data_IF_946024935279
#
_entry.id   IF_946024935279
#
_cell.length_a   1.000
_cell.length_b   1.000
_cell.length_c   1.000
_cell.angle_alpha   90.00
_cell.angle_beta   90.00
_cell.angle_gamma   90.00
#
_symmetry.space_group_name_H-M   'P 1'
#
loop_
_entity.id
_entity.type
_entity.pdbx_description
1 polymer ?
#
# COMPACT_ATOMS: atom_id res chain seq x y z
N UNK A 1 13.30 -41.93 -24.26
CA UNK A 1 14.50 -41.05 -23.30
C UNK A 1 14.76 -39.97 -24.82
N UNK A 2 14.13 -38.93 -24.65
CA UNK A 2 14.15 -38.02 -25.27
C UNK A 2 15.18 -36.90 -24.82
N UNK A 3 16.52 -36.47 -25.45
CA UNK A 3 17.33 -35.93 -25.01
C UNK A 3 16.63 -34.09 -24.69
N UNK A 4 17.04 -34.11 -23.09
CA UNK A 4 17.13 -32.97 -22.44
C UNK A 4 18.50 -31.37 -22.92
N UNK A 5 19.06 -32.16 -23.98
CA UNK A 5 20.08 -31.21 -24.41
C UNK A 5 19.87 -30.68 -25.84
N UNK A 6 18.82 -30.30 -26.17
CA UNK A 6 18.61 -29.42 -27.50
C UNK A 6 18.77 -27.97 -27.43
N UNK A 7 20.37 -28.05 -28.14
CA UNK A 7 20.65 -26.14 -28.33
C UNK A 7 19.74 -25.26 -28.03
N UNK A 8 18.17 -25.46 -28.31
CA UNK A 8 17.46 -24.54 -28.42
C UNK A 8 16.74 -24.34 -27.00
N UNK A 9 16.64 -25.57 -25.84
CA UNK A 9 15.85 -25.86 -24.70
C UNK A 9 17.05 -24.98 -23.78
N UNK A 10 18.31 -25.26 -24.08
CA UNK A 10 19.13 -24.44 -22.88
C UNK A 10 19.33 -22.89 -22.98
N UNK A 11 18.93 -22.22 -24.31
CA UNK A 11 19.02 -21.20 -24.07
C UNK A 11 17.78 -19.78 -24.21
N UNK A 12 16.30 -21.06 -23.99
CA UNK A 12 15.22 -20.02 -23.38
C UNK A 12 14.69 -20.68 -22.05
N UNK A 13 15.11 -21.98 -21.73
CA UNK A 13 14.57 -22.48 -20.11
C UNK A 13 15.16 -21.66 -18.83
N UNK A 14 16.57 -21.58 -18.99
CA UNK A 14 17.60 -20.98 -18.33
C UNK A 14 17.00 -19.12 -17.89
N UNK A 15 17.07 -18.92 -18.64
CA UNK A 15 16.43 -17.32 -18.49
C UNK A 15 14.86 -17.14 -17.64
N UNK A 16 14.49 -17.71 -18.06
CA UNK A 16 13.03 -18.30 -17.43
C UNK A 16 12.97 -18.44 -16.54
N UNK A 17 13.84 -19.45 -15.83
CA UNK A 17 13.88 -20.09 -14.56
C UNK A 17 14.64 -18.85 -13.70
N UNK A 18 15.37 -17.91 -13.95
CA UNK A 18 16.24 -17.31 -13.82
C UNK A 18 15.46 -15.95 -13.20
N UNK A 19 14.99 -16.01 -13.83
CA UNK A 19 14.09 -14.36 -13.85
C UNK A 19 12.23 -14.95 -13.37
N UNK A 20 11.83 -16.07 -13.15
CA UNK A 20 11.36 -16.15 -12.03
C UNK A 20 11.89 -16.54 -10.60
N UNK A 21 13.38 -16.79 -10.50
CA UNK A 21 13.67 -16.91 -8.78
C UNK A 21 13.90 -14.96 -9.04
N UNK A 22 13.87 -14.82 -10.08
CA UNK A 22 14.41 -13.00 -9.65
C UNK A 22 13.15 -12.48 -8.97
N UNK A 23 12.13 -12.59 -9.76
CA UNK A 23 10.54 -11.60 -9.37
C UNK A 23 10.51 -12.55 -8.12
N UNK A 24 10.27 -13.54 -7.99
CA UNK A 24 9.98 -14.68 -6.27
C UNK A 24 11.25 -13.71 -5.37
N UNK A 25 12.46 -12.87 -5.37
CA UNK A 25 13.17 -12.35 -4.50
C UNK A 25 12.53 -10.96 -4.72
N UNK A 26 12.10 -10.45 -5.80
CA UNK A 26 11.76 -8.93 -6.09
C UNK A 26 10.12 -9.35 -5.00
N UNK A 27 9.93 -9.70 -4.85
CA UNK A 27 8.22 -10.19 -4.40
C UNK A 27 8.28 -10.70 -3.07
N UNK A 28 9.60 -11.12 -2.77
CA UNK A 28 9.99 -11.19 -1.22
C UNK A 28 10.81 -10.12 -0.67
N UNK A 29 11.25 -8.86 -1.38
CA UNK A 29 11.94 -7.87 -1.15
C UNK A 29 11.04 -7.37 -0.27
N UNK A 30 11.05 -6.55 0.98
CA UNK A 30 10.32 -6.12 1.90
C UNK A 30 9.68 -4.93 1.41
N UNK A 31 8.18 -4.79 1.59
CA UNK A 31 7.45 -3.77 1.27
C UNK A 31 7.75 -2.54 1.59
N UNK A 32 9.18 -2.36 1.22
CA UNK A 32 10.37 -1.00 1.98
C UNK A 32 9.75 0.59 1.72
N UNK A 33 8.86 0.10 0.12
CA UNK A 33 8.78 1.42 -0.24
C UNK A 33 7.78 2.64 -0.45
N UNK A 34 7.02 1.90 1.43
CA UNK A 34 6.09 3.06 2.32
C UNK A 34 6.83 3.48 3.06
N UNK A 35 7.48 3.14 3.85
CA UNK A 35 8.09 3.48 5.17
C UNK A 35 9.03 4.90 4.89
N UNK A 36 9.84 4.82 3.64
CA UNK A 36 10.62 5.61 3.08
C UNK A 36 10.14 6.87 2.37
N UNK A 37 8.52 6.71 1.87
CA UNK A 37 7.58 8.07 1.70
C UNK A 37 6.98 8.56 2.55
N UNK A 38 6.69 8.03 3.93
CA UNK A 38 6.47 8.15 5.32
C UNK A 38 7.43 8.95 5.97
N UNK A 39 8.81 8.41 5.95
CA UNK A 39 9.58 9.49 6.58
C UNK A 39 10.06 11.08 5.70
N UNK A 40 9.49 10.79 4.10
CA UNK A 40 10.01 11.94 3.41
C UNK A 40 8.47 12.79 3.55
N UNK A 41 6.94 12.56 4.08
CA UNK A 41 6.08 13.21 4.47
C UNK A 41 6.29 13.88 5.64
N UNK A 42 7.11 13.37 6.63
CA UNK A 42 7.11 13.66 8.01
C UNK A 42 8.73 14.80 7.90
N UNK A 43 9.14 15.04 7.40
CA UNK A 43 10.42 15.54 7.09
C UNK A 43 9.99 16.69 6.24
N UNK A 44 9.24 16.91 5.10
CA UNK A 44 8.80 17.94 4.59
C UNK A 44 7.49 18.81 4.91
N UNK A 45 7.09 18.54 6.45
CA UNK A 45 6.12 19.38 7.21
C UNK A 45 5.19 20.10 6.13
N UNK A 46 4.55 19.89 5.26
CA UNK A 46 3.73 20.20 4.18
C UNK A 46 2.48 18.91 4.27
N UNK A 47 1.29 19.01 5.68
CA UNK A 47 -0.02 18.18 5.77
C UNK A 47 -0.84 19.60 5.85
N UNK A 48 -1.32 19.83 4.37
CA UNK A 48 -2.72 20.44 4.18
C UNK A 48 -4.29 19.90 4.28
N UNK A 49 -4.66 20.42 5.08
CA UNK A 49 -5.69 19.78 5.23
C UNK A 49 -7.07 19.67 4.35
N UNK A 50 -8.15 18.85 4.12
CA UNK A 50 -9.31 19.25 4.39
C UNK A 50 -10.16 18.12 4.76
N UNK A 51 -11.29 17.78 5.57
CA UNK A 51 -11.80 16.57 6.38
C UNK A 51 -13.33 17.26 6.20
N UNK A 52 -14.25 16.27 5.42
CA UNK A 52 -15.19 15.98 5.76
C UNK A 52 -15.49 14.45 6.40
N UNK A 53 -16.17 14.74 7.65
CA UNK A 53 -16.41 13.30 8.58
C UNK A 53 -17.83 13.17 7.99
N UNK A 54 -17.90 11.64 8.60
CA UNK A 54 -19.00 10.57 8.44
C UNK A 54 -18.44 9.30 9.75
N UNK A 55 -18.62 9.68 11.07
CA UNK A 55 -18.63 8.85 11.53
C UNK A 55 -19.70 7.65 11.38
N UNK A 56 -18.94 6.24 11.97
CA UNK A 56 -19.66 5.45 12.90
C UNK A 56 -18.96 4.67 14.16
N UNK A 57 -19.19 5.05 15.32
CA UNK A 57 -18.59 3.85 16.20
C UNK A 57 -19.60 3.07 16.49
N UNK A 58 -19.38 1.80 16.73
CA UNK A 58 -20.08 0.96 17.40
C UNK A 58 -19.26 0.85 18.59
N UNK A 59 -19.74 0.99 19.86
CA UNK A 59 -19.63 0.72 21.42
C UNK A 59 -20.35 -0.79 21.76
N UNK A 60 -19.57 -1.93 22.41
CA UNK A 60 -19.77 -2.75 22.75
C UNK A 60 -20.95 -2.40 24.00
N UNK A 61 -21.74 -3.62 24.56
CA UNK A 61 -22.84 -2.78 25.24
C UNK A 61 -22.09 -3.41 26.75
N UNK A 62 -22.79 -2.47 27.38
CA UNK A 62 -23.37 -2.89 29.11
C UNK A 62 -24.75 -2.15 29.55
N UNK A 63 -25.37 -3.08 29.94
CA UNK A 63 -27.00 -3.55 30.13
C UNK A 63 -27.26 -2.09 31.16
N UNK A 64 -28.28 -1.60 31.11
CA UNK A 64 -29.60 -1.33 32.01
C UNK A 64 -31.04 -0.53 31.00
N UNK A 65 -31.86 -1.10 31.38
CA UNK A 65 -33.39 -1.20 31.20
C UNK A 65 -34.13 0.37 31.24
N UNK A 66 -35.02 0.76 30.06
CA UNK A 66 -35.96 1.44 29.92
C UNK A 66 -36.37 2.93 30.13
N UNK A 67 -36.66 3.84 29.36
CA UNK A 67 -37.87 4.30 29.13
C UNK A 67 -37.49 5.15 28.03
N UNK A 68 -39.04 5.34 26.88
CA UNK A 68 -39.25 6.16 26.16
C UNK A 68 -40.73 7.40 26.61
N UNK A 69 -41.37 8.38 25.95
CA UNK A 69 -40.86 8.70 24.77
C UNK A 69 -41.05 10.23 24.95
N UNK A 70 -40.54 11.33 23.85
CA UNK A 70 -40.79 12.45 23.41
C UNK A 70 -40.98 12.58 21.66
N UNK A 71 -42.06 13.12 20.97
CA UNK A 71 -42.45 13.16 19.83
C UNK A 71 -41.74 14.82 19.79
N UNK A 72 -40.74 14.71 18.28
CA UNK A 72 -40.43 16.23 18.18
C UNK A 72 -40.88 15.87 16.55
N UNK A 73 -41.83 16.77 15.62
CA UNK A 73 -41.62 16.87 14.07
C UNK A 73 -41.08 17.99 13.52
N UNK A 74 -39.91 17.22 12.38
CA UNK A 74 -39.86 18.61 12.05
C UNK A 74 -39.47 18.33 10.21
N UNK A 75 -40.23 19.14 9.44
CA UNK A 75 -40.09 18.83 8.15
C UNK A 75 -38.99 19.89 7.51
N UNK A 76 -38.01 19.86 6.62
CA UNK A 76 -38.03 20.29 5.41
C UNK A 76 -37.09 19.80 4.28
N UNK A 77 -37.00 19.96 2.60
CA UNK A 77 -37.01 19.75 1.87
C UNK A 77 -35.09 19.48 1.39
N UNK A 78 -34.78 19.03 0.30
CA UNK A 78 -33.69 19.33 -0.36
C UNK A 78 -33.30 20.07 -1.55
N UNK A 79 -32.38 20.57 -1.41
CA UNK A 79 -32.07 21.73 -2.46
C UNK A 79 -31.32 20.73 -3.93
N UNK A 80 -31.95 21.27 -5.00
CA UNK A 80 -31.75 20.67 -6.04
C UNK A 80 -30.29 21.39 -6.95
N UNK A 81 -29.73 20.64 -7.46
CA UNK A 81 -28.43 21.30 -8.30
C UNK A 81 -28.27 22.12 -9.81
N UNK A 82 -28.29 22.91 -9.87
CA UNK A 82 -28.11 23.81 -11.01
C UNK A 82 -27.11 23.50 -11.75
N UNK A 83 -27.22 23.15 -13.24
CA UNK A 83 -26.40 23.12 -14.32
C UNK A 83 -26.06 24.81 -14.81
N UNK A 84 -24.60 25.22 -14.91
CA UNK A 84 -24.21 26.28 -15.62
C UNK A 84 -23.97 25.87 -16.85
N UNK A 85 -24.66 26.51 -17.87
CA UNK A 85 -24.74 26.38 -19.60
C UNK A 85 -24.00 27.63 -19.99
N UNK A 86 -23.09 27.42 -20.60
CA UNK A 86 -21.78 28.13 -21.37
C UNK A 86 -22.80 28.74 -22.65
N UNK A 87 -22.46 30.44 -22.71
CA UNK A 87 -23.03 30.99 -23.89
C UNK A 87 -22.63 31.66 -25.33
N UNK A 88 -23.45 30.75 -26.14
CA UNK A 88 -23.02 31.25 -27.68
C UNK A 88 -23.35 32.85 -27.91
N UNK A 89 -22.84 33.22 -28.63
CA UNK A 89 -22.47 34.67 -29.55
C UNK A 89 -22.19 34.73 -30.71
N UNK A 90 -23.42 35.13 -31.62
CA UNK A 90 -23.52 35.13 -32.98
C UNK A 90 -23.08 36.91 -33.37
N UNK A 91 -22.68 36.93 -34.74
CA UNK A 91 -22.42 38.20 -35.17
C UNK A 91 -22.04 38.19 -36.78
N UNK A 92 -22.84 38.22 -37.48
CA UNK A 92 -22.42 38.48 -38.89
C UNK A 92 -21.89 39.67 -39.17
N UNK A 93 -20.88 39.97 -40.46
CA UNK A 93 -20.82 39.22 -41.61
C UNK A 93 -20.00 40.48 -42.92
N UNK A 94 -19.80 39.78 -43.71
CA UNK A 94 -19.46 41.04 -45.13
C UNK A 94 -17.83 40.33 -45.37
N UNK A 95 -17.10 39.68 -46.15
CA UNK A 95 -17.80 39.53 -47.94
C UNK A 95 -16.39 39.23 -48.81
N UNK A 96 -16.81 38.69 -49.24
CA UNK A 96 -16.16 38.04 -50.74
C UNK A 96 -14.52 37.90 -51.01
N UNK A 97 -14.20 36.96 -51.55
CA UNK A 97 -13.27 36.48 -53.37
C UNK A 97 -12.80 35.42 -53.20
N UNK A 98 -12.98 34.32 -54.02
CA UNK A 98 -12.54 33.11 -54.58
C UNK A 98 -10.73 32.86 -54.98
N UNK A 99 -11.12 31.45 -54.56
CA UNK A 99 -10.26 30.62 -55.36
C UNK A 99 -9.65 29.02 -54.40
N UNK A 100 -9.61 28.16 -55.65
CA UNK A 100 -9.14 26.83 -55.41
C UNK A 100 -8.00 26.25 -56.67
N UNK A 101 -7.56 25.05 -56.77
CA UNK A 101 -6.67 24.12 -55.61
C UNK A 101 -5.41 24.34 -55.15
N UNK A 102 -4.56 23.57 -54.52
CA UNK A 102 -3.48 22.35 -55.04
C UNK A 102 -3.04 21.66 -53.79
N UNK A 103 -2.62 20.76 -53.93
CA UNK A 103 -2.21 19.69 -52.63
C UNK A 103 -0.35 20.23 -52.59
N UNK A 104 -0.25 20.16 -51.30
CA UNK A 104 1.38 19.80 -50.71
C UNK A 104 0.63 17.87 -49.66
N UNK A 105 1.60 17.19 -50.04
CA UNK A 105 1.54 16.08 -48.97
C UNK A 105 2.57 16.62 -47.91
N UNK A 106 2.55 17.09 -46.35
CA UNK A 106 3.15 16.71 -45.35
C UNK A 106 2.99 15.53 -44.42
N UNK A 107 4.07 14.90 -44.39
CA UNK A 107 3.61 13.70 -43.24
C UNK A 107 3.95 14.08 -41.75
N UNK A 108 2.94 13.77 -41.03
CA UNK A 108 3.43 14.10 -39.35
C UNK A 108 3.87 12.61 -38.91
N UNK A 109 4.94 12.73 -38.59
CA UNK A 109 5.98 11.70 -38.32
C UNK A 109 5.43 11.07 -36.75
N UNK A 110 4.55 10.05 -36.67
CA UNK A 110 4.56 9.36 -35.35
C UNK A 110 6.05 8.32 -34.79
N UNK A 111 6.44 8.39 -33.49
CA UNK A 111 7.18 8.45 -33.20
C UNK A 111 7.15 6.50 -33.23
N UNK A 112 7.92 5.76 -34.18
CA UNK A 112 8.39 4.50 -34.41
C UNK A 112 9.14 4.14 -33.11
N UNK A 113 8.78 3.45 -31.92
CA UNK A 113 9.54 3.01 -31.00
C UNK A 113 9.48 1.30 -31.50
N UNK A 114 11.14 1.51 -32.34
CA UNK A 114 11.56 -0.33 -32.74
C UNK A 114 11.52 -0.80 -31.36
N UNK A 115 11.01 -1.56 -31.31
CA UNK A 115 10.90 -3.20 -30.44
C UNK A 115 11.94 -3.82 -31.62
N UNK A 116 12.88 -4.40 -31.05
CA UNK A 116 13.28 -5.83 -31.70
C UNK A 116 12.33 -6.47 -32.11
N UNK A 117 13.00 -7.24 -32.89
CA UNK A 117 11.47 -8.59 -33.13
C UNK A 117 11.44 -9.75 -31.94
N UNK A 118 10.80 -9.73 -30.41
CA UNK A 118 10.72 -10.49 -29.49
C UNK A 118 10.33 -11.75 -30.02
N UNK A 119 11.10 -12.91 -30.02
CA UNK A 119 10.93 -14.14 -30.03
C UNK A 119 9.96 -14.53 -29.75
N UNK A 120 9.28 -14.83 -30.65
CA UNK A 120 7.28 -15.08 -30.53
C UNK A 120 7.60 -16.91 -30.25
N UNK A 121 7.04 -17.18 -29.32
CA UNK A 121 6.93 -18.48 -28.61
C UNK A 121 5.36 -18.87 -29.29
N UNK A 122 5.14 -20.31 -30.29
CA UNK A 122 4.07 -20.77 -30.31
C UNK A 122 3.50 -21.75 -29.00
N UNK A 123 2.42 -21.76 -28.34
CA UNK A 123 1.73 -22.19 -27.07
C UNK A 123 0.81 -23.05 -27.64
N UNK A 124 0.94 -24.18 -27.82
CA UNK A 124 0.24 -25.46 -28.23
C UNK A 124 -0.57 -25.94 -26.77
N UNK A 125 -0.30 -26.11 -25.82
CA UNK A 125 -1.11 -26.34 -24.94
C UNK A 125 -0.77 -25.28 -23.09
N UNK A 126 -2.26 -25.45 -22.49
CA UNK A 126 -1.74 -24.05 -21.34
C UNK A 126 -2.37 -25.13 -20.14
N UNK A 127 -1.59 -25.46 -19.16
CA UNK A 127 -2.10 -26.50 -18.05
C UNK A 127 -2.09 -26.11 -16.50
N UNK A 128 -3.12 -25.62 -15.80
CA UNK A 128 -2.13 -25.75 -14.50
C UNK A 128 -2.35 -26.95 -13.72
N UNK A 129 -1.28 -26.86 -12.87
CA UNK A 129 -0.83 -27.89 -11.99
C UNK A 129 -0.64 -27.89 -10.72
N UNK A 130 -0.92 -28.54 -9.96
CA UNK A 130 -0.82 -28.34 -8.23
C UNK A 130 -1.83 -27.89 -7.49
N UNK A 131 -3.24 -27.57 -7.93
CA UNK A 131 -3.99 -27.21 -7.37
C UNK A 131 -5.52 -27.74 -8.07
N UNK A 132 -6.56 -28.65 -7.39
CA UNK A 132 -7.85 -28.69 -7.70
C UNK A 132 -8.90 -27.56 -7.54
N UNK A 133 -10.04 -28.23 -7.59
CA UNK A 133 -11.07 -27.50 -7.29
C UNK A 133 -10.98 -25.86 -7.29
N UNK A 134 -11.74 -24.74 -6.77
CA UNK A 134 -11.75 -23.26 -7.13
C UNK A 134 -10.91 -22.98 -7.07
N UNK A 135 -9.63 -23.46 -6.93
CA UNK A 135 -8.33 -22.87 -6.79
C UNK A 135 -7.19 -22.80 -8.27
N UNK A 136 -8.17 -24.03 -8.41
CA UNK A 136 -7.81 -24.28 -10.24
C UNK A 136 -8.47 -23.34 -11.03
N UNK A 137 -9.56 -23.26 -11.59
CA UNK A 137 -10.68 -21.94 -11.89
C UNK A 137 -10.04 -20.74 -11.84
N UNK A 138 -9.65 -20.35 -10.31
CA UNK A 138 -9.15 -19.08 -10.47
C UNK A 138 -7.68 -18.60 -11.20
N UNK A 139 -6.45 -19.60 -10.76
CA UNK A 139 -5.64 -19.50 -11.25
C UNK A 139 -5.70 -19.39 -12.75
N UNK A 140 -6.50 -20.51 -14.13
CA UNK A 140 -6.83 -20.24 -15.28
C UNK A 140 -7.65 -18.81 -15.25
N UNK A 141 -8.60 -18.69 -14.92
CA UNK A 141 -9.59 -17.34 -15.00
C UNK A 141 -8.44 -16.17 -14.99
N UNK A 142 -7.16 -16.39 -14.37
CA UNK A 142 -6.04 -14.99 -14.13
C UNK A 142 -4.96 -14.78 -14.96
N UNK A 143 -5.18 -16.24 -16.21
CA UNK A 143 -4.35 -16.65 -17.38
C UNK A 143 -4.60 -16.08 -18.46
N UNK A 144 -3.91 -14.96 -19.25
CA UNK A 144 -4.13 -14.26 -20.77
C UNK A 144 -4.18 -15.41 -21.71
N UNK A 145 -2.87 -16.17 -21.93
CA UNK A 145 -2.14 -16.64 -22.63
C UNK A 145 -3.71 -17.96 -23.02
N UNK A 146 -3.80 -18.49 -24.10
CA UNK A 146 -4.58 -19.31 -24.75
C UNK A 146 -3.85 -20.01 -25.99
N UNK A 147 -4.03 -21.32 -25.87
CA UNK A 147 -3.83 -22.18 -26.43
C UNK A 147 -3.67 -21.74 -27.84
N UNK A 148 -2.91 -22.16 -28.98
CA UNK A 148 -2.75 -21.99 -30.34
C UNK A 148 -2.20 -20.42 -30.43
N UNK A 149 -1.79 -19.69 -29.86
CA UNK A 149 -1.21 -18.18 -29.97
C UNK A 149 -0.03 -18.46 -29.55
N UNK A 150 0.91 -17.08 -30.60
CA UNK A 150 1.75 -17.06 -30.41
C UNK A 150 2.16 -16.10 -29.11
N UNK A 151 3.33 -15.81 -28.05
CA UNK A 151 3.32 -15.29 -27.22
C UNK A 151 4.85 -14.95 -27.13
N UNK A 152 5.15 -13.71 -26.14
CA UNK A 152 6.53 -13.20 -25.91
C UNK A 152 6.37 -13.85 -24.69
N UNK A 153 7.99 -13.98 -24.14
CA UNK A 153 8.76 -14.33 -22.82
C UNK A 153 7.67 -13.41 -21.75
N UNK A 154 8.12 -12.24 -22.41
CA UNK A 154 7.27 -11.12 -21.15
C UNK A 154 5.71 -11.54 -20.69
N UNK A 155 5.19 -11.80 -21.66
CA UNK A 155 3.61 -11.90 -21.68
C UNK A 155 3.54 -13.12 -20.57
N UNK A 156 4.11 -14.25 -20.70
CA UNK A 156 4.27 -15.31 -20.09
C UNK A 156 4.61 -15.18 -18.77
N UNK A 157 5.57 -14.38 -18.69
CA UNK A 157 5.79 -13.51 -17.34
C UNK A 157 4.90 -12.86 -16.57
N UNK A 158 4.60 -12.37 -17.77
CA UNK A 158 2.58 -10.98 -16.61
C UNK A 158 1.95 -12.32 -16.49
N UNK A 159 1.67 -13.57 -16.94
CA UNK A 159 0.61 -14.07 -16.43
C UNK A 159 1.09 -14.96 -15.47
N UNK A 160 2.19 -15.22 -15.14
CA UNK A 160 3.03 -15.72 -13.59
C UNK A 160 2.79 -14.69 -12.94
N UNK A 161 3.14 -13.72 -12.91
CA UNK A 161 2.88 -12.37 -12.21
C UNK A 161 1.10 -12.30 -11.83
N UNK A 162 0.31 -12.27 -12.84
CA UNK A 162 -1.32 -12.28 -12.36
C UNK A 162 -2.14 -13.41 -11.42
N UNK A 163 -1.26 -14.46 -12.06
CA UNK A 163 -1.33 -15.89 -11.23
C UNK A 163 -1.34 -15.83 -10.23
N UNK A 164 0.13 -14.68 -9.62
CA UNK A 164 0.41 -14.85 -7.85
C UNK A 164 0.10 -13.42 -7.21
N UNK A 165 -0.41 -12.47 -8.03
CA UNK A 165 -1.06 -11.52 -7.51
C UNK A 165 -2.77 -12.11 -6.97
N UNK A 166 -2.77 -12.86 -7.86
CA UNK A 166 -4.31 -13.55 -6.83
C UNK A 166 -4.26 -13.50 -5.09
N UNK A 167 -2.99 -13.88 -4.96
CA UNK A 167 -2.80 -13.97 -3.59
C UNK A 167 -2.81 -15.27 -3.09
N UNK A 168 -3.43 -16.64 -3.71
CA UNK A 168 -3.96 -17.61 -3.18
C UNK A 168 -2.77 -18.41 -3.06
N UNK A 169 -1.91 -18.29 -4.02
CA UNK A 169 -0.46 -19.39 -4.33
C UNK A 169 0.98 -18.85 -3.52
N UNK A 170 1.43 -19.54 -3.01
CA UNK A 170 2.95 -19.75 -2.34
C UNK A 170 3.84 -19.63 -2.84
N UNK A 171 3.48 -20.81 -4.32
CA UNK A 171 4.86 -20.52 -5.29
C UNK A 171 4.08 -20.96 -6.55
N UNK A 172 4.56 -19.56 -7.78
CA UNK A 172 4.10 -20.19 -8.88
C UNK A 172 5.44 -20.23 -9.95
N UNK A 173 5.47 -21.44 -10.47
CA UNK A 173 6.60 -21.80 -11.29
C UNK A 173 5.97 -22.19 -12.72
N UNK A 174 6.49 -21.38 -14.25
CA UNK A 174 5.86 -21.86 -15.34
C UNK A 174 7.22 -23.25 -15.55
N UNK A 175 6.54 -24.31 -16.22
CA UNK A 175 7.55 -25.05 -16.57
C UNK A 175 7.00 -25.17 -18.22
N UNK A 176 7.83 -25.84 -19.01
CA UNK A 176 7.79 -26.03 -20.40
C UNK A 176 8.23 -27.27 -21.01
N UNK A 177 7.49 -27.78 -21.99
CA UNK A 177 7.36 -29.06 -22.81
C UNK A 177 7.46 -28.89 -23.99
N UNK A 178 8.70 -29.33 -25.15
CA UNK A 178 8.57 -28.96 -25.87
C UNK A 178 7.46 -30.42 -26.72
N UNK A 179 6.62 -29.46 -27.76
CA UNK A 179 5.78 -30.20 -28.51
C UNK A 179 5.76 -30.64 -29.90
N UNK A 180 5.50 -31.15 -30.84
CA UNK A 180 5.23 -30.96 -32.67
C UNK A 180 4.80 -29.96 -32.68
N UNK A 181 3.96 -29.31 -32.06
CA UNK A 181 3.27 -28.33 -32.80
C UNK A 181 3.65 -27.26 -32.18
N UNK A 182 4.08 -26.89 -31.06
CA UNK A 182 4.17 -25.76 -29.96
C UNK A 182 4.98 -26.36 -29.02
N UNK A 183 4.93 -24.98 -28.29
CA UNK A 183 5.23 -25.53 -26.44
C UNK A 183 4.09 -25.65 -25.55
N UNK A 184 4.29 -26.91 -25.03
CA UNK A 184 3.36 -27.10 -23.99
C UNK A 184 3.32 -26.30 -22.60
N UNK A 185 3.03 -25.30 -21.95
CA UNK A 185 2.89 -24.48 -21.12
C UNK A 185 2.56 -25.10 -19.85
N UNK A 186 3.21 -25.62 -18.80
CA UNK A 186 2.67 -26.20 -17.43
C UNK A 186 2.49 -25.16 -16.23
N UNK A 187 1.64 -24.81 -15.89
CA UNK A 187 1.80 -23.57 -14.87
C UNK A 187 1.84 -24.15 -13.33
N UNK A 188 3.13 -24.66 -12.69
CA UNK A 188 2.99 -25.62 -11.70
C UNK A 188 2.58 -24.41 -10.49
N UNK A 189 1.19 -24.63 -9.51
CA UNK A 189 1.09 -23.42 -8.68
C UNK A 189 1.32 -24.60 -7.27
N UNK A 190 1.51 -23.95 -5.80
CA UNK A 190 1.41 -24.95 -4.51
C UNK A 190 0.34 -23.72 -4.15
N UNK A 191 -1.10 -24.15 -3.69
CA UNK A 191 -1.59 -22.93 -2.54
C UNK A 191 -0.91 -22.60 -1.22
N UNK A 192 -1.59 -21.79 -0.66
CA UNK A 192 -1.35 -21.63 0.48
C UNK A 192 -1.82 -22.16 1.67
N UNK A 193 -1.57 -22.21 2.76
CA UNK A 193 -1.92 -23.42 3.55
C UNK A 193 -2.98 -22.35 4.53
N UNK A 194 -3.48 -22.74 5.16
CA UNK A 194 -4.87 -22.46 5.93
C UNK A 194 -4.58 -21.62 7.31
N UNK A 195 -5.07 -20.78 7.58
CA UNK A 195 -4.70 -19.57 8.52
C UNK A 195 -5.37 -20.22 10.20
N UNK A 196 -4.44 -21.19 10.96
CA UNK A 196 -4.68 -21.49 12.42
C UNK A 196 -4.70 -20.89 13.46
N UNK A 197 -3.77 -20.16 13.25
CA UNK A 197 -3.45 -18.90 14.53
C UNK A 197 -2.71 -17.74 13.89
N UNK A 198 -3.09 -16.57 14.92
CA UNK A 198 -3.01 -15.39 14.72
C UNK A 198 -2.49 -14.68 16.02
N UNK A 199 -0.84 -13.72 15.77
CA UNK A 199 -0.08 -13.43 16.51
C UNK A 199 0.52 -12.11 16.29
N UNK A 200 0.39 -11.17 16.98
CA UNK A 200 1.11 -9.98 17.14
C UNK A 200 1.95 -9.91 17.56
N UNK A 201 3.32 -9.83 17.40
CA UNK A 201 4.18 -8.64 18.33
C UNK A 201 4.57 -7.26 17.93
N UNK A 202 5.14 -6.63 19.07
CA UNK A 202 5.17 -5.19 19.48
C UNK A 202 4.20 -4.57 19.41
N UNK A 203 2.69 -5.00 19.23
CA UNK A 203 1.81 -4.58 19.67
C UNK A 203 1.58 -4.13 21.01
N UNK A 204 1.94 -2.89 21.78
CA UNK A 204 1.62 -2.65 22.84
C UNK A 204 0.16 -1.72 23.00
N UNK A 205 -0.24 -1.06 22.15
CA UNK A 205 -1.44 0.02 21.79
C UNK A 205 -2.26 -0.58 21.18
N UNK A 206 -1.89 -1.64 20.22
CA UNK A 206 -2.96 -2.19 19.25
C UNK A 206 -3.51 -2.79 19.85
N UNK A 207 -4.65 -3.06 20.08
CA UNK A 207 -5.27 -3.83 21.52
C UNK A 207 -6.17 -5.09 20.44
N UNK A 208 -5.96 -6.23 21.20
CA UNK A 208 -6.18 -7.52 20.37
C UNK A 208 -7.61 -7.80 19.80
N UNK A 209 -8.67 -7.13 20.58
CA UNK A 209 -9.79 -6.78 19.76
C UNK A 209 -9.76 -6.71 18.05
N UNK A 210 -9.03 -5.77 17.95
CA UNK A 210 -8.74 -4.75 16.80
C UNK A 210 -8.08 -5.76 16.12
N UNK A 211 -7.16 -6.12 16.31
CA UNK A 211 -7.06 -7.43 15.45
C UNK A 211 -7.42 -8.67 15.10
N UNK A 212 -8.49 -8.78 15.77
CA UNK A 212 -9.24 -10.07 16.05
C UNK A 212 -10.00 -9.65 14.59
N UNK A 213 -11.10 -8.09 14.64
CA UNK A 213 -11.72 -7.82 14.14
C UNK A 213 -11.07 -7.76 12.24
N UNK A 214 -9.95 -7.09 12.71
CA UNK A 214 -9.40 -7.11 11.22
C UNK A 214 -9.52 -8.27 10.26
N UNK A 215 -8.65 -9.27 11.10
CA UNK A 215 -9.13 -10.78 10.46
C UNK A 215 -9.72 -11.66 10.24
N UNK A 216 -11.19 -10.84 11.12
CA UNK A 216 -12.44 -11.75 11.30
C UNK A 216 -12.69 -12.66 10.14
N UNK A 217 -13.12 -14.39 9.80
CA UNK A 217 -13.39 -14.64 8.86
C UNK A 217 -12.19 -15.33 7.86
N UNK A 218 -10.48 -14.80 8.42
CA UNK A 218 -9.88 -15.60 8.14
C UNK A 218 -8.94 -16.80 8.46
N UNK A 219 -8.74 -17.13 10.13
CA UNK A 219 -8.84 -18.80 10.87
C UNK A 219 -9.83 -19.76 9.83
N UNK A 220 -9.00 -20.83 9.98
CA UNK A 220 -9.58 -22.04 8.95
C UNK A 220 -10.11 -21.88 7.48
N UNK A 221 -9.31 -20.93 6.97
CA UNK A 221 -9.31 -20.64 5.51
C UNK A 221 -7.83 -20.64 5.10
N UNK A 222 -7.66 -21.26 3.35
CA UNK A 222 -6.51 -20.94 2.90
C UNK A 222 -6.38 -19.20 2.85
N UNK A 223 -4.92 -18.76 3.26
CA UNK A 223 -4.65 -17.61 3.61
C UNK A 223 -4.47 -17.12 1.93
N UNK A 224 -5.16 -15.47 1.93
CA UNK A 224 -5.22 -14.55 0.39
C UNK A 224 -4.77 -13.56 0.82
N UNK A 225 -3.31 -13.54 0.25
CA UNK A 225 -2.47 -12.41 0.37
C UNK A 225 -2.91 -11.14 0.12
N UNK A 226 -4.68 -10.79 -0.72
CA UNK A 226 -4.65 -9.90 -0.88
C UNK A 226 -5.93 -9.15 0.29
N UNK A 227 -6.27 -10.37 1.18
CA UNK A 227 -7.02 -9.94 2.20
C UNK A 227 -6.14 -10.03 3.24
N UNK A 228 -5.33 -10.44 3.80
CA UNK A 228 -4.20 -10.16 5.11
C UNK A 228 -4.09 -8.81 4.66
N UNK A 229 -3.43 -7.97 3.27
CA UNK A 229 -3.26 -6.82 2.85
C UNK A 229 -4.27 -6.10 3.15
N UNK A 230 -5.18 -5.97 3.11
CA UNK A 230 -6.59 -4.76 3.21
C UNK A 230 -6.56 -5.39 5.23
N UNK A 231 -6.86 -6.33 5.50
CA UNK A 231 -6.37 -5.95 6.99
C UNK A 231 -5.09 -5.29 7.43
N UNK A 232 -4.31 -5.65 7.24
CA UNK A 232 -2.82 -4.71 7.53
C UNK A 232 -3.41 -3.26 7.17
N UNK A 233 -3.98 -2.84 6.46
CA UNK A 233 -4.37 -1.50 6.13
C UNK A 233 -5.23 -1.14 7.29
N UNK A 234 -5.96 -2.03 7.49
CA UNK A 234 -7.28 -1.39 8.44
C UNK A 234 -6.57 -1.20 9.97
N UNK A 235 -5.42 -1.79 10.05
CA UNK A 235 -4.51 -1.96 11.00
C UNK A 235 -4.16 -0.42 11.56
N UNK A 236 -3.24 -0.05 10.09
CA UNK A 236 -2.10 1.10 9.85
C UNK A 236 -3.51 2.58 10.18
N UNK A 237 -4.35 2.27 9.54
CA UNK A 237 -5.58 3.14 9.93
C UNK A 237 -5.85 3.15 10.85
N UNK A 238 -6.38 2.41 11.75
CA UNK A 238 -6.24 2.76 13.07
C UNK A 238 -5.07 3.56 13.99
N UNK A 239 -3.94 3.43 13.62
CA UNK A 239 -3.10 4.04 14.47
C UNK A 239 -3.44 5.37 13.62
N UNK A 240 -2.95 5.30 12.30
CA UNK A 240 -3.15 6.84 12.35
C UNK A 240 -4.74 7.52 12.47
N UNK A 241 -5.99 6.70 12.40
CA UNK A 241 -6.94 7.64 13.00
C UNK A 241 -6.75 8.14 14.71
N UNK A 242 -5.98 7.20 15.27
CA UNK A 242 -5.29 7.62 16.75
C UNK A 242 -4.28 8.83 16.88
N UNK A 243 -3.48 8.99 15.59
CA UNK A 243 -2.36 10.17 15.77
C UNK A 243 -1.33 9.27 16.65
N UNK A 244 -1.34 8.04 16.74
CA UNK A 244 -0.21 6.46 17.06
C UNK A 244 0.81 7.15 16.20
N UNK A 245 1.92 7.37 16.31
CA UNK A 245 2.80 6.44 15.30
C UNK A 245 3.76 5.32 15.92
N UNK A 246 2.50 4.40 14.97
CA UNK A 246 2.95 2.94 14.76
C UNK A 246 2.96 2.17 13.28
N UNK A 247 2.87 1.29 12.88
CA UNK A 247 2.47 0.50 12.07
C UNK A 247 2.74 -0.99 12.07
N UNK A 248 2.14 -2.01 11.20
CA UNK A 248 2.47 -3.62 10.82
C UNK A 248 3.99 -3.27 10.21
N UNK A 249 4.83 -3.31 10.21
CA UNK A 249 6.29 -3.55 9.55
C UNK A 249 6.80 -4.78 8.72
N UNK A 250 6.26 -6.26 9.40
CA UNK A 250 6.28 -7.17 8.48
C UNK A 250 5.36 -7.94 9.41
N UNK A 251 5.20 -8.98 8.35
CA UNK A 251 4.72 -10.60 8.67
C UNK A 251 5.46 -11.55 7.84
N UNK A 252 4.77 -12.71 8.96
CA UNK A 252 6.04 -14.10 8.45
C UNK A 252 4.42 -15.03 8.92
N UNK A 253 4.59 -15.92 8.04
CA UNK A 253 3.63 -17.28 7.49
C UNK A 253 3.94 -18.47 7.75
N UNK A 254 4.43 -19.29 8.85
CA UNK A 254 4.79 -20.54 8.23
C UNK A 254 3.97 -21.49 9.10
N UNK A 255 3.50 -22.33 8.64
CA UNK A 255 2.83 -24.04 9.23
C UNK A 255 1.38 -23.56 9.36
N UNK A 256 0.51 -22.62 8.76
CA UNK A 256 -0.23 -22.13 9.46
C UNK A 256 -0.57 -20.68 10.24
N UNK A 257 0.26 -20.50 11.06
CA UNK A 257 0.29 -19.59 12.22
C UNK A 257 1.10 -18.27 11.32
N UNK A 258 0.21 -17.39 11.33
CA UNK A 258 0.52 -15.36 10.83
C UNK A 258 0.69 -14.97 12.00
N UNK A 259 2.31 -14.67 11.61
CA UNK A 259 2.97 -13.86 13.10
C UNK A 259 2.99 -12.41 12.52
N UNK A 260 2.26 -11.53 12.77
CA UNK A 260 2.28 -9.60 12.07
C UNK A 260 3.58 -9.12 13.57
N UNK A 261 4.45 -8.49 12.83
CA UNK A 261 5.51 -7.51 13.43
C UNK A 261 4.93 -6.37 13.41
N UNK A 262 4.47 -5.52 14.58
CA UNK A 262 4.55 -4.30 14.75
C UNK A 262 5.21 -3.70 15.26
N UNK A 263 5.45 -2.55 14.59
CA UNK A 263 6.31 -1.24 14.77
C UNK A 263 5.70 -0.24 15.63
N UNK A 264 6.34 0.16 17.20
CA UNK A 264 5.12 1.32 17.56
C UNK A 264 6.36 2.06 18.50
N UNK A 265 6.52 3.40 17.22
CA UNK A 265 7.50 4.10 18.14
C UNK A 265 8.05 4.69 19.52
N UNK A 266 9.23 3.92 19.93
CA UNK A 266 8.64 4.78 21.92
C UNK A 266 9.79 5.85 21.98
N UNK A 267 9.27 6.61 22.42
CA UNK A 267 9.80 8.04 22.73
C UNK A 267 11.28 7.34 23.85
N UNK A 268 12.52 7.97 23.44
CA UNK A 268 13.73 7.01 24.09
C UNK A 268 14.20 8.36 24.97
N UNK A 269 14.00 9.57 24.49
CA UNK A 269 14.53 10.83 25.36
C UNK A 269 14.18 11.84 24.94
N UNK A 270 13.87 12.93 25.70
CA UNK A 270 13.34 14.38 25.14
C UNK A 270 14.54 15.58 25.76
N UNK A 271 14.95 15.93 24.59
CA UNK A 271 15.98 16.82 24.73
C UNK A 271 15.55 18.74 24.44
N UNK A 272 15.53 19.31 25.07
CA UNK A 272 14.98 21.10 24.61
C UNK A 272 16.28 21.53 24.53
N UNK A 273 16.44 22.54 23.39
CA UNK A 273 17.02 23.27 22.51
C UNK A 273 16.21 24.68 22.32
N UNK A 274 17.17 25.51 22.95
CA UNK A 274 16.90 27.03 22.98
C UNK A 274 17.34 27.64 22.00
N UNK A 275 16.71 27.97 20.92
CA UNK A 275 17.32 28.83 20.02
C UNK A 275 17.20 30.17 20.15
N UNK A 276 18.14 31.33 19.38
CA UNK A 276 18.32 32.53 19.39
C UNK A 276 17.42 32.94 18.17
N UNK A 277 16.54 33.54 18.33
CA UNK A 277 16.00 34.41 17.19
C UNK A 277 16.37 34.98 16.07
N UNK A 278 17.55 35.36 16.28
CA UNK A 278 17.97 36.32 15.31
C UNK A 278 19.11 35.41 14.62
N UNK A 279 19.60 34.38 15.24
CA UNK A 279 20.73 33.30 14.47
C UNK A 279 20.42 32.00 14.08
N UNK A 280 19.25 32.08 14.97
CA UNK A 280 18.93 30.22 14.57
C UNK A 280 19.90 28.99 15.89
N UNK A 281 20.77 29.37 16.26
CA UNK A 281 21.98 28.60 16.86
C UNK A 281 21.26 28.20 18.42
N UNK A 282 21.51 27.52 18.90
CA UNK A 282 21.67 26.68 19.74
C UNK A 282 22.22 27.73 20.93
N UNK A 283 21.58 28.33 22.00
CA UNK A 283 22.07 29.18 23.06
C UNK A 283 22.12 28.34 24.31
N UNK A 284 23.61 28.18 24.77
CA UNK A 284 24.22 27.47 26.08
C UNK A 284 23.95 27.82 27.29
N UNK A 285 23.45 28.99 27.11
CA UNK A 285 22.51 29.75 29.09
C UNK A 285 21.01 29.94 28.20
N UNK A 286 19.95 29.07 28.62
CA UNK A 286 18.96 29.52 28.38
C UNK A 286 18.09 30.32 29.55
N UNK A 287 17.32 31.01 29.77
CA UNK A 287 16.19 32.42 30.08
C UNK A 287 15.81 31.45 31.08
N UNK A 288 14.90 30.85 30.61
CA UNK A 288 13.90 29.55 31.34
C UNK A 288 14.32 28.19 31.57
N UNK A 289 14.28 28.32 32.94
CA UNK A 289 14.79 27.01 33.60
C UNK A 289 14.26 25.47 32.68
N UNK A 290 14.86 24.45 32.52
CA UNK A 290 14.12 23.19 32.09
C UNK A 290 12.94 23.03 32.60
N UNK A 291 13.20 22.76 33.76
CA UNK A 291 11.57 22.33 34.49
C UNK A 291 10.60 22.95 34.61
N UNK A 292 10.70 24.75 33.83
CA UNK A 292 9.68 25.18 34.31
C UNK A 292 8.54 24.67 32.57
N UNK A 293 9.01 24.16 31.54
CA UNK A 293 8.71 23.77 30.34
C UNK A 293 8.27 22.15 30.41
N UNK A 294 9.21 21.47 31.37
CA UNK A 294 8.79 19.91 31.37
C UNK A 294 7.72 19.70 32.13
N UNK A 295 7.35 20.25 32.98
CA UNK A 295 6.17 20.19 33.82
C UNK A 295 4.88 20.33 32.89
N UNK A 296 4.64 21.07 31.80
CA UNK A 296 3.66 21.23 30.94
C UNK A 296 3.63 20.17 29.54
N UNK A 297 4.79 19.03 29.93
CA UNK A 297 5.17 18.35 28.75
C UNK A 297 4.35 16.92 29.30
N UNK A 298 3.72 16.24 28.72
CA UNK A 298 2.86 15.34 29.26
C UNK A 298 3.48 13.98 29.04
N UNK A 299 4.34 14.21 27.49
CA UNK A 299 5.06 13.13 26.71
C UNK A 299 6.20 12.73 28.26
N UNK A 300 6.41 11.53 27.80
CA UNK A 300 8.01 11.01 28.77
C UNK A 300 8.75 10.04 28.04
N UNK A 301 9.84 9.88 28.72
CA UNK A 301 10.15 8.66 27.72
C UNK A 301 9.85 7.54 28.33
N UNK A 302 10.17 6.86 27.27
CA UNK A 302 9.20 5.03 27.05
C UNK A 302 7.44 5.50 26.68
N UNK A 303 6.94 6.15 26.92
CA UNK A 303 5.85 5.99 25.93
C UNK A 303 5.91 6.21 24.84
N UNK A 304 4.92 5.76 24.24
CA UNK A 304 4.39 5.44 22.72
C UNK A 304 4.45 7.22 22.02
N UNK A 305 5.26 7.25 21.21
CA UNK A 305 4.58 8.63 20.00
C UNK A 305 3.61 8.81 19.66
N UNK A 306 2.83 9.56 19.83
CA UNK A 306 1.11 10.11 19.82
C UNK A 306 1.33 11.90 19.10
N UNK A 307 1.09 11.80 18.02
CA UNK A 307 1.13 13.49 17.40
C UNK A 307 -0.20 14.16 17.94
N UNK A 308 -1.09 13.52 19.16
CA UNK A 308 -2.15 14.50 19.45
C UNK A 308 -1.64 15.10 20.96
N UNK A 309 -1.22 13.84 21.33
CA UNK A 309 -0.12 14.18 23.07
C UNK A 309 0.96 15.40 22.51
N UNK A 310 1.89 14.98 21.20
CA UNK A 310 2.66 16.03 21.42
C UNK A 310 2.15 17.30 21.21
N UNK A 311 1.01 17.53 20.18
CA UNK A 311 0.66 18.74 19.76
C UNK A 311 -0.59 19.17 20.88
N UNK A 312 -0.90 18.54 22.02
CA UNK A 312 -1.38 19.16 23.43
C UNK A 312 0.07 20.00 24.39
N UNK A 313 1.16 18.92 23.95
CA UNK A 313 2.06 19.33 25.31
C UNK A 313 2.86 20.89 24.58
N UNK A 314 2.65 20.69 22.70
CA UNK A 314 3.06 22.38 22.10
C UNK A 314 2.31 22.90 22.15
N UNK A 315 1.32 23.49 22.61
CA UNK A 315 -0.22 24.23 22.85
C UNK A 315 0.31 24.81 24.23
N UNK A 316 0.39 23.77 25.43
CA UNK A 316 0.51 24.06 26.93
C UNK A 316 1.59 24.58 26.76
N UNK A 317 3.30 24.34 26.22
CA UNK A 317 4.22 25.17 26.01
C UNK A 317 3.69 26.67 25.57
N UNK A 318 3.34 26.52 24.45
CA UNK A 318 2.94 28.16 24.01
C UNK A 318 2.42 28.66 24.58
N UNK A 319 1.32 28.06 25.41
CA UNK A 319 0.02 28.86 26.23
C UNK A 319 0.94 29.54 27.51
N UNK A 320 1.99 29.41 27.64
CA UNK A 320 2.65 29.82 28.93
C UNK A 320 3.04 31.50 28.58
N UNK A 321 2.97 32.03 26.98
CA UNK A 321 3.72 33.26 26.76
C UNK A 321 5.34 33.02 26.74
N UNK A 322 5.92 32.11 27.26
CA UNK A 322 7.59 32.37 27.38
C UNK A 322 8.39 32.62 26.12
N UNK A 323 7.47 31.75 24.85
CA UNK A 323 8.00 31.31 23.94
C UNK A 323 7.21 31.96 22.33
N UNK A 324 8.26 32.53 21.49
CA UNK A 324 7.39 32.80 20.87
C UNK A 324 7.37 32.26 19.33
N UNK A 325 7.89 30.82 19.49
CA UNK A 325 7.94 29.89 18.72
C UNK A 325 8.29 28.23 19.30
N UNK A 326 7.61 27.13 18.87
CA UNK A 326 7.53 26.27 19.50
C UNK A 326 7.47 24.68 18.58
N UNK A 327 8.99 24.35 18.06
CA UNK A 327 8.98 23.08 17.18
C UNK A 327 9.17 22.15 17.95
N UNK A 328 8.69 21.13 16.89
CA UNK A 328 9.55 19.28 17.58
C UNK A 328 9.92 18.44 16.40
N UNK A 329 11.22 18.35 16.42
CA UNK A 329 12.18 17.91 15.43
C UNK A 329 12.22 16.51 16.31
N UNK A 330 11.91 15.27 15.50
CA UNK A 330 12.32 14.09 16.01
C UNK A 330 13.67 13.48 15.15
N UNK A 331 14.21 12.49 16.28
CA UNK A 331 15.71 11.88 15.86
C UNK A 331 15.04 10.38 15.96
N UNK A 332 15.59 9.95 15.27
CA UNK A 332 16.11 8.06 15.45
C UNK A 332 16.77 7.80 16.96
N UNK A 333 16.17 7.50 17.78
CA UNK A 333 17.02 6.98 18.77
C UNK A 333 18.34 5.71 18.69
N UNK A 334 19.44 6.49 19.38
CA UNK A 334 21.03 5.39 19.12
C UNK A 334 20.82 3.57 19.38
N UNK A 335 20.02 3.55 20.16
CA UNK A 335 19.20 2.40 20.88
C UNK A 335 18.20 1.83 20.06
N UNK A 336 17.67 2.58 18.70
CA UNK A 336 16.84 1.89 17.73
C UNK A 336 17.25 0.72 17.62
N UNK A 337 16.33 -0.40 17.85
CA UNK A 337 16.47 -1.84 17.04
C UNK A 337 15.29 -1.90 15.84
N UNK A 338 16.33 -1.19 14.77
CA UNK A 338 15.23 -1.64 13.49
C UNK A 338 15.82 -3.08 13.71
N UNK A 339 14.60 -3.96 13.14
CA UNK A 339 14.78 -5.27 13.45
C UNK A 339 15.97 -5.53 12.17
N UNK A 340 16.48 -6.50 12.57
CA UNK A 340 17.29 -7.55 11.99
C UNK A 340 16.68 -8.69 11.28
#
# INVERSE_FOLDING_TARGET
MIDTDSPIGQTLIKPLQAAVEQLLETLKAPYDGWASKFNQSIASGTWGGRHQTAGSGRSCPRSVVAREPHKVKLRNRPPLWAAMTMPVGVSAGSGKLESKPTGASDAAAGPKGKGEPEDRILISEVEVVGCEGELKRVAQEALTTRPNFAYTLDEVKADVRRVFATGWFSEVAPDSEDTRDGVKLRIRVRPNEEVRSLTAVGANMLPACVIQQAFEGMPGRTLNLGSLQRAIGQLDAWYHERGIMGMVSDFTFEEGALQLQCAEAVVGALQLRFLDPATGQPREQPRTRPHIITRHITTKPGQVYNLRTIRRDINAVYSTGLFEDVNVATREAEDSTEGA
#
